data_IF_542095191344
#
_entry.id   IF_542095191344
#
_cell.length_a   1.000
_cell.length_b   1.000
_cell.length_c   1.000
_cell.angle_alpha   90.00
_cell.angle_beta   90.00
_cell.angle_gamma   90.00
#
_symmetry.space_group_name_H-M   'P 1'
#
loop_
_entity.id
_entity.type
_entity.pdbx_description
1 polymer ?
#
# COMPACT_ATOMS: atom_id res chain seq x y z
N UNK A 1 16.05 9.46 13.82
CA UNK A 1 14.93 8.91 13.92
C UNK A 1 14.03 9.41 14.64
N UNK A 2 12.47 9.51 13.89
CA UNK A 2 11.36 9.92 14.93
C UNK A 2 11.18 8.84 16.09
N UNK A 3 10.37 9.43 16.98
CA UNK A 3 10.47 8.51 18.15
C UNK A 3 9.67 7.61 17.53
N UNK A 4 9.06 6.55 18.45
CA UNK A 4 8.42 5.80 18.15
C UNK A 4 6.86 5.67 18.89
N UNK A 5 6.58 6.62 19.71
CA UNK A 5 5.52 7.24 20.12
C UNK A 5 5.24 7.96 18.45
N UNK A 6 5.83 8.94 17.77
CA UNK A 6 5.25 9.45 16.71
C UNK A 6 4.49 9.15 15.44
N UNK A 7 5.71 7.84 15.58
CA UNK A 7 5.25 7.07 14.57
C UNK A 7 3.86 6.64 14.80
N UNK A 8 3.88 5.88 15.70
CA UNK A 8 2.46 5.28 16.40
C UNK A 8 1.17 6.64 16.24
N UNK A 9 1.26 7.76 16.44
CA UNK A 9 0.18 8.78 16.21
C UNK A 9 0.01 8.76 14.83
N UNK A 10 1.21 8.85 14.02
CA UNK A 10 0.96 8.89 12.28
C UNK A 10 0.32 7.75 11.80
N UNK A 11 0.48 6.83 12.28
CA UNK A 11 0.05 5.32 11.67
C UNK A 11 -1.66 5.36 12.48
N UNK A 12 -1.70 5.77 13.38
CA UNK A 12 -3.52 5.83 13.82
C UNK A 12 -3.95 6.70 13.13
N UNK A 13 -3.07 7.78 12.73
CA UNK A 13 -4.19 8.96 12.20
C UNK A 13 -4.58 8.65 10.81
N UNK A 14 -2.96 8.14 9.92
CA UNK A 14 -3.57 7.26 8.64
C UNK A 14 -4.51 6.50 8.85
N UNK A 15 -4.70 5.75 9.54
CA UNK A 15 -5.56 3.78 9.84
C UNK A 15 -7.26 5.19 10.07
N UNK A 16 -7.08 6.27 10.42
CA UNK A 16 -8.62 6.46 11.14
C UNK A 16 -9.00 7.35 9.86
N UNK A 17 -8.15 8.15 9.39
CA UNK A 17 -8.81 8.85 8.07
C UNK A 17 -8.88 7.73 6.50
N UNK A 18 -8.05 6.83 6.80
CA UNK A 18 -8.31 6.09 5.34
C UNK A 18 -9.40 5.14 6.07
N UNK A 19 -10.29 5.07 6.94
CA UNK A 19 -11.25 4.02 7.01
C UNK A 19 -12.55 5.09 6.82
N UNK A 20 -12.53 6.30 7.41
CA UNK A 20 -13.29 7.77 6.98
C UNK A 20 -13.76 7.77 5.55
N UNK A 21 -12.49 8.02 5.27
CA UNK A 21 -12.05 7.79 3.33
C UNK A 21 -13.10 6.65 2.78
N UNK A 22 -12.84 5.32 3.42
CA UNK A 22 -13.13 4.13 2.21
C UNK A 22 -14.58 4.15 2.92
N UNK A 23 -15.21 4.17 4.19
CA UNK A 23 -16.95 4.28 4.49
C UNK A 23 -17.73 5.61 4.08
N UNK A 24 -17.12 6.58 3.79
CA UNK A 24 -17.79 7.91 3.20
C UNK A 24 -18.87 7.22 2.12
N UNK A 25 -18.27 6.10 1.29
CA UNK A 25 -19.12 5.66 0.24
C UNK A 25 -19.07 6.72 -1.36
N UNK A 26 -19.84 6.45 -2.41
CA UNK A 26 -19.95 7.01 -3.35
C UNK A 26 -20.32 8.57 -3.43
N UNK A 27 -19.95 9.15 -2.48
CA UNK A 27 -20.04 10.86 -2.69
C UNK A 27 -18.93 10.85 -3.58
N UNK A 28 -19.20 11.61 -4.74
CA UNK A 28 -18.37 12.20 -5.50
C UNK A 28 -17.06 12.26 -5.62
N UNK A 29 -16.65 11.40 -6.45
CA UNK A 29 -14.74 10.50 -6.25
C UNK A 29 -14.12 12.14 -7.12
N UNK A 30 -13.93 13.16 -6.32
CA UNK A 30 -13.31 14.28 -6.72
C UNK A 30 -11.67 13.89 -6.81
N UNK A 31 -10.93 14.91 -7.51
CA UNK A 31 -9.51 14.71 -7.20
C UNK A 31 -8.51 14.91 -5.95
N UNK A 32 -9.62 15.77 -5.15
CA UNK A 32 -9.06 15.87 -3.76
C UNK A 32 -9.09 14.70 -3.18
N UNK A 33 -10.20 14.23 -2.93
CA UNK A 33 -10.08 13.01 -2.64
C UNK A 33 -9.22 11.73 -2.52
N UNK A 34 -9.17 11.48 -3.87
CA UNK A 34 -8.18 11.00 -4.95
C UNK A 34 -6.64 11.12 -4.20
N UNK A 35 -6.26 12.29 -4.56
CA UNK A 35 -4.92 12.95 -4.05
C UNK A 35 -4.92 12.54 -2.74
N UNK A 36 -5.70 13.11 -1.30
CA UNK A 36 -5.10 12.70 -0.74
C UNK A 36 -5.59 11.26 0.04
N UNK A 37 -6.11 10.11 -0.57
CA UNK A 37 -6.43 9.01 -0.64
C UNK A 37 -4.70 8.46 -0.70
N UNK A 38 -4.35 8.35 -1.93
CA UNK A 38 -3.56 8.01 -2.51
C UNK A 38 -2.15 8.39 -1.52
N UNK A 39 -2.10 10.06 -0.77
CA UNK A 39 -0.94 10.64 0.21
C UNK A 39 -1.05 9.55 0.94
N UNK A 40 -2.04 9.62 1.63
CA UNK A 40 -2.28 8.51 3.14
C UNK A 40 -1.38 7.26 2.89
N UNK A 41 -2.22 6.52 1.47
CA UNK A 41 -1.27 4.94 1.43
C UNK A 41 0.38 5.33 1.00
N UNK A 42 0.66 6.51 0.09
CA UNK A 42 2.36 6.24 -0.24
C UNK A 42 2.77 6.58 1.67
N UNK A 43 2.43 7.83 2.48
CA UNK A 43 2.77 7.46 3.69
C UNK A 43 3.38 6.10 4.25
N UNK A 44 2.18 5.79 4.41
CA UNK A 44 1.89 4.58 5.30
C UNK A 44 3.10 3.46 4.82
N UNK A 45 3.35 2.87 3.31
CA UNK A 45 4.25 2.32 2.53
C UNK A 45 5.21 2.53 2.82
N UNK A 46 5.52 4.17 3.03
CA UNK A 46 6.85 4.48 3.00
C UNK A 46 7.76 4.70 4.78
N UNK A 47 6.64 4.88 5.95
CA UNK A 47 7.30 4.81 7.33
C UNK A 47 7.11 3.36 7.31
N UNK A 48 5.82 2.48 6.68
CA UNK A 48 6.41 1.00 7.64
C UNK A 48 7.79 0.55 6.73
N UNK A 49 7.94 0.58 5.44
CA UNK A 49 8.99 -0.06 4.99
C UNK A 49 10.61 0.62 5.39
N UNK A 50 10.78 1.85 6.36
CA UNK A 50 11.34 2.47 6.35
C UNK A 50 11.97 3.13 4.82
N UNK A 51 10.97 3.44 3.98
CA UNK A 51 11.77 4.28 2.56
C UNK A 51 11.68 5.60 2.41
N UNK A 52 12.84 6.05 1.55
CA UNK A 52 12.41 7.38 1.03
C UNK A 52 11.03 7.95 0.66
N UNK A 53 10.72 8.69 0.39
CA UNK A 53 9.53 9.49 0.27
C UNK A 53 9.15 9.42 -0.63
N UNK A 54 10.75 9.33 -2.14
CA UNK A 54 9.90 8.81 -3.69
C UNK A 54 9.25 7.11 -4.01
N UNK A 55 10.10 6.42 -3.22
CA UNK A 55 10.09 5.28 -3.25
C UNK A 55 8.95 4.71 -3.63
N UNK A 56 8.01 4.62 -2.81
CA UNK A 56 6.33 3.77 -2.75
C UNK A 56 5.68 4.43 -3.52
N UNK A 57 5.96 5.67 -3.86
CA UNK A 57 4.65 6.52 -4.90
C UNK A 57 5.21 6.42 -6.07
N UNK A 58 6.35 5.62 -6.76
CA UNK A 58 7.04 4.75 -7.85
C UNK A 58 5.99 3.60 -8.44
N UNK A 59 5.32 2.88 -7.51
CA UNK A 59 4.60 1.73 -7.64
C UNK A 59 3.96 1.72 -9.05
N UNK A 60 4.08 0.95 -9.71
CA UNK A 60 3.25 0.97 -11.36
C UNK A 60 1.84 -0.18 -10.55
N UNK A 61 0.99 0.30 -11.35
CA UNK A 61 -0.39 -0.99 -11.27
C UNK A 61 0.07 -1.97 -11.96
N UNK A 62 1.01 -2.16 -12.51
CA UNK A 62 1.40 -3.74 -12.97
C UNK A 62 1.80 -4.29 -11.48
N UNK A 63 2.66 -3.70 -10.71
CA UNK A 63 3.85 -4.15 -9.26
C UNK A 63 2.41 -4.33 -8.40
N UNK A 64 1.39 -3.20 -8.40
CA UNK A 64 0.42 -3.65 -7.49
C UNK A 64 -0.59 -4.95 -8.44
N UNK A 65 -0.95 -5.13 -9.38
CA UNK A 65 -1.68 -6.03 -9.91
C UNK A 65 -0.69 -7.52 -9.56
N UNK A 66 0.75 -7.66 -9.55
CA UNK A 66 1.71 -8.99 -9.72
C UNK A 66 1.19 -9.36 -7.89
N UNK A 67 1.51 -7.91 -7.23
CA UNK A 67 1.58 -8.42 -5.74
C UNK A 67 -0.01 -8.64 -4.92
N UNK A 68 -1.37 -7.99 -5.78
CA UNK A 68 -2.76 -8.60 -5.19
C UNK A 68 -2.89 -10.07 -5.51
N UNK A 69 -2.59 -10.38 -6.52
CA UNK A 69 -1.96 -12.21 -7.15
C UNK A 69 -1.56 -13.00 -6.28
N UNK A 70 -0.48 -12.08 -5.05
CA UNK A 70 0.46 -13.09 -4.64
C UNK A 70 1.43 -13.72 -5.41
N UNK A 71 1.48 -12.83 -6.70
CA UNK A 71 2.52 -13.49 -8.23
C UNK A 71 3.90 -13.66 -7.50
N UNK A 72 4.46 -12.95 -6.17
CA UNK A 72 5.58 -12.92 -5.76
C UNK A 72 5.83 -13.93 -4.30
N UNK A 73 5.04 -14.68 -4.08
CA UNK A 73 5.22 -15.47 -2.95
C UNK A 73 4.84 -16.88 -3.37
N UNK A 74 5.58 -17.64 -3.09
CA UNK A 74 5.61 -18.93 -3.90
C UNK A 74 4.35 -19.95 -2.58
N UNK A 75 3.43 -20.62 -3.24
CA UNK A 75 2.79 -21.05 -2.39
C UNK A 75 3.23 -22.19 -1.76
N UNK A 76 4.25 -23.04 -2.39
CA UNK A 76 4.45 -24.37 -1.86
C UNK A 76 5.91 -23.73 -0.89
N UNK A 77 6.42 -22.89 -0.82
CA UNK A 77 7.11 -22.37 0.40
C UNK A 77 5.99 -22.11 1.21
N UNK A 78 4.85 -21.41 1.97
CA UNK A 78 4.30 -20.86 2.62
C UNK A 78 3.49 -22.20 3.17
N UNK A 79 3.20 -23.24 2.27
CA UNK A 79 2.59 -24.33 2.79
C UNK A 79 3.88 -24.89 3.65
N UNK A 80 4.87 -24.91 3.80
CA UNK A 80 6.13 -25.19 4.47
C UNK A 80 6.36 -24.90 5.67
N UNK A 81 5.81 -23.19 5.78
CA UNK A 81 6.21 -22.78 6.82
C UNK A 81 5.18 -23.47 8.14
N UNK A 82 5.78 -24.06 8.70
CA UNK A 82 5.63 -24.82 10.39
C UNK A 82 4.75 -23.94 11.30
N UNK A 83 5.69 -22.94 11.65
CA UNK A 83 5.67 -21.11 12.29
C UNK A 83 4.29 -20.97 12.03
N UNK A 84 2.94 -20.79 13.35
CA UNK A 84 2.52 -20.03 13.31
C UNK A 84 2.30 -18.71 13.67
N UNK A 85 3.40 -18.09 14.02
CA UNK A 85 3.63 -16.71 14.37
C UNK A 85 3.96 -16.39 12.93
N UNK A 86 4.86 -16.89 12.23
CA UNK A 86 5.51 -16.70 10.27
C UNK A 86 4.51 -16.53 9.35
N UNK A 87 3.94 -17.58 9.60
CA UNK A 87 1.91 -18.13 8.64
C UNK A 87 1.27 -16.44 8.81
N UNK A 88 1.53 -16.45 9.93
CA UNK A 88 0.67 -15.18 10.31
C UNK A 88 0.83 -13.98 10.33
N UNK A 89 2.16 -13.84 9.95
CA UNK A 89 2.85 -12.52 9.21
C UNK A 89 3.20 -12.87 7.68
N UNK A 90 2.85 -13.97 7.59
CA UNK A 90 2.87 -13.68 5.85
C UNK A 90 1.44 -13.69 5.29
N UNK A 91 0.30 -13.59 6.15
CA UNK A 91 -1.07 -13.06 5.52
C UNK A 91 -1.33 -11.94 6.36
N UNK A 92 -0.47 -11.04 6.38
CA UNK A 92 -0.54 -9.75 6.96
C UNK A 92 -0.05 -8.98 5.92
N UNK A 93 0.71 -9.20 4.47
CA UNK A 93 0.86 -8.56 3.96
C UNK A 93 1.16 -8.53 2.08
N UNK A 94 1.25 -8.27 1.79
CA UNK A 94 1.38 -8.19 0.34
C UNK A 94 2.56 -8.24 -0.31
N UNK A 95 3.61 -8.27 -1.11
CA UNK A 95 4.59 -8.53 -1.45
C UNK A 95 4.93 -7.73 -2.77
N UNK A 96 5.66 -6.65 -3.19
CA UNK A 96 6.07 -6.06 -4.21
C UNK A 96 7.32 -5.62 -4.43
N UNK A 97 8.22 -5.68 -5.43
CA UNK A 97 9.59 -5.63 -5.84
C UNK A 97 9.37 -4.04 -6.54
N UNK A 98 10.41 -3.21 -6.22
CA UNK A 98 10.70 -1.83 -6.28
C UNK A 98 12.30 -1.48 -7.38
N UNK A 99 12.45 -0.84 -7.98
CA UNK A 99 13.78 -0.94 -8.65
C UNK A 99 14.41 -0.13 -7.13
N UNK A 100 15.41 -0.38 -6.82
CA UNK A 100 16.44 0.85 -6.07
C UNK A 100 17.21 1.30 -6.80
N UNK A 101 17.73 2.43 -5.97
CA UNK A 101 18.83 3.46 -6.35
C UNK A 101 19.88 3.08 -7.31
N UNK A 102 20.41 3.27 -8.70
CA UNK A 102 21.61 3.53 -9.24
C UNK A 102 21.79 1.49 -9.26
N UNK A 103 21.21 0.95 -9.12
CA UNK A 103 21.36 -0.87 -9.38
C UNK A 103 20.23 -1.12 -9.74
N UNK A 104 20.31 -2.11 -10.61
CA UNK A 104 19.38 -3.57 -11.37
C UNK A 104 18.55 -4.02 -10.61
N UNK A 105 18.88 -4.08 -8.93
CA UNK A 105 18.27 -4.81 -8.16
C UNK A 105 16.84 -4.27 -7.91
N UNK A 106 16.01 -5.28 -7.53
CA UNK A 106 14.50 -5.06 -7.00
C UNK A 106 14.95 -5.23 -5.49
N UNK A 107 14.06 -4.41 -4.55
CA UNK A 107 14.01 -4.41 -3.18
C UNK A 107 12.48 -5.06 -3.11
N UNK A 108 12.19 -5.35 -1.74
CA UNK A 108 10.83 -5.71 -1.66
C UNK A 108 10.25 -4.39 -1.11
N UNK A 109 8.79 -4.35 -1.06
CA UNK A 109 8.05 -3.53 -0.25
C UNK A 109 6.95 -4.49 0.39
N UNK A 110 6.54 -4.30 1.31
CA UNK A 110 5.62 -4.97 2.00
C UNK A 110 4.06 -3.92 1.93
N UNK A 111 3.09 -4.24 1.46
CA UNK A 111 2.28 -3.63 1.47
C UNK A 111 1.37 -4.22 2.83
N UNK A 112 0.77 -3.41 3.85
CA UNK A 112 0.36 -3.74 4.79
C UNK A 112 -1.52 -4.00 4.33
N UNK A 113 -1.97 -5.07 5.29
CA UNK A 113 -3.34 -5.03 4.84
C UNK A 113 -4.24 -3.79 5.48
N UNK A 114 -3.78 -2.57 5.82
CA UNK A 114 -5.11 -1.66 6.35
C UNK A 114 -4.75 -0.83 4.89
N UNK A 115 -3.67 -1.29 3.67
CA UNK A 115 -3.71 -0.24 2.88
C UNK A 115 -4.07 -1.03 1.53
N UNK A 116 -4.57 -2.46 1.58
CA UNK A 116 -4.92 -3.14 0.30
C UNK A 116 -6.33 -2.88 -0.16
N UNK A 117 -7.26 -2.76 0.51
CA UNK A 117 -8.63 -2.55 0.24
C UNK A 117 -8.58 -0.90 -0.15
N UNK A 118 -7.84 0.21 0.66
CA UNK A 118 -7.95 1.65 0.00
C UNK A 118 -7.12 1.65 -1.37
N UNK A 119 -6.07 0.32 -1.92
CA UNK A 119 -5.28 1.16 -3.07
C UNK A 119 -6.37 0.12 -4.31
N UNK A 120 -7.32 -0.65 -3.61
CA UNK A 120 -7.96 -1.31 -5.06
C UNK A 120 -8.96 -0.28 -5.45
N UNK A 121 -9.68 0.74 -4.47
CA UNK A 121 -10.45 1.50 -4.18
C UNK A 121 -9.60 2.78 -5.66
N UNK A 122 -8.40 2.99 -4.69
CA UNK A 122 -7.35 3.91 -5.72
C UNK A 122 -7.46 3.77 -7.12
N UNK A 123 -7.17 2.64 -7.40
CA UNK A 123 -7.21 1.93 -8.95
C UNK A 123 -8.53 1.75 -9.32
N UNK A 124 -9.20 1.55 -9.17
CA UNK A 124 -10.72 1.70 -9.57
C UNK A 124 -11.09 2.84 -10.25
N UNK A 125 -11.04 3.80 -8.70
CA UNK A 125 -11.83 4.97 -9.28
C UNK A 125 -10.40 6.32 -10.20
N UNK A 126 -9.34 5.73 -10.29
CA UNK A 126 -8.55 6.23 -11.37
C UNK A 126 -9.38 7.21 -12.40
N UNK A 127 -10.07 6.11 -12.80
CA UNK A 127 -10.77 6.56 -14.27
C UNK A 127 -11.68 8.12 -14.13
N UNK A 128 -12.19 7.99 -13.10
CA UNK A 128 -13.40 8.80 -12.74
C UNK A 128 -12.89 10.06 -12.52
N UNK A 129 -11.65 10.53 -11.92
CA UNK A 129 -11.20 11.48 -11.47
C UNK A 129 -10.43 11.78 -12.84
N UNK A 130 -9.77 11.63 -13.90
CA UNK A 130 -9.58 12.19 -14.98
C UNK A 130 -10.55 12.38 -16.14
N UNK A 131 -11.60 11.66 -16.26
CA UNK A 131 -12.76 11.38 -17.28
C UNK A 131 -13.55 12.67 -17.36
N UNK A 132 -13.91 12.69 -15.95
CA UNK A 132 -15.32 13.50 -15.46
C UNK A 132 -14.78 15.16 -15.68
N UNK A 133 -13.59 15.52 -16.61
CA UNK A 133 -14.08 16.99 -17.08
C UNK A 133 -14.19 16.98 -18.91
N UNK A 134 -15.04 16.42 -19.01
CA UNK A 134 -15.30 16.52 -20.45
C UNK A 134 -16.99 16.97 -20.76
#
# INVERSE_FOLDING_TARGET
MPLEKDVQILRNFIISEVKVMVQEGDEVWDKHRFIRLRNLICTRLTVFNARRGGESARMLLSDWTDAEENAWIDPQLVQNVSNPLETSLLNQFKLVYQSGKGSRRLVPVLIPNDTVEPLRILVQKKGAVWYSTK
#
